data_IF_221501158428
#
_entry.id   IF_221501158428
#
_cell.length_a   1.000
_cell.length_b   1.000
_cell.length_c   1.000
_cell.angle_alpha   90.00
_cell.angle_beta   90.00
_cell.angle_gamma   90.00
#
_symmetry.space_group_name_H-M   'P 1'
#
loop_
_entity.id
_entity.type
_entity.pdbx_description
1 polymer ?
#
# COMPACT_ATOMS: atom_id res chain seq x y z
N UNK A 1 -29.60 22.01 -15.77
CA UNK A 1 -28.25 22.83 -15.89
C UNK A 1 -27.11 22.41 -16.11
N UNK A 2 -26.56 22.87 -17.07
CA UNK A 2 -25.08 22.43 -17.24
C UNK A 2 -24.33 21.30 -17.19
N UNK A 3 -23.66 20.77 -18.62
CA UNK A 3 -24.04 19.83 -19.76
C UNK A 3 -22.61 19.08 -18.92
N UNK A 4 -22.16 17.99 -20.03
CA UNK A 4 -21.01 16.88 -20.05
C UNK A 4 -20.45 17.75 -21.14
N UNK A 5 -18.84 17.98 -20.95
CA UNK A 5 -18.30 18.27 -22.61
C UNK A 5 -17.24 16.51 -22.40
N UNK A 6 -17.36 15.86 -23.28
CA UNK A 6 -16.20 14.98 -23.47
C UNK A 6 -15.58 15.63 -24.21
N UNK A 7 -14.01 14.64 -23.88
CA UNK A 7 -13.02 15.17 -24.45
C UNK A 7 -12.77 14.53 -26.00
N UNK A 8 -13.28 14.66 -26.48
CA UNK A 8 -12.53 13.77 -28.13
C UNK A 8 -11.69 14.62 -29.00
N UNK A 9 -10.55 14.03 -29.28
CA UNK A 9 -9.63 13.87 -29.66
C UNK A 9 -9.60 13.85 -31.46
N UNK A 10 -9.66 15.28 -31.80
CA UNK A 10 -9.06 15.40 -32.79
C UNK A 10 -7.83 15.82 -33.67
N UNK A 11 -7.97 14.53 -34.63
CA UNK A 11 -6.37 14.23 -34.96
C UNK A 11 -6.64 15.04 -36.50
N UNK A 12 -5.74 15.93 -37.02
CA UNK A 12 -5.84 16.53 -38.55
C UNK A 12 -5.94 15.91 -39.52
N UNK A 13 -6.72 16.06 -40.18
CA UNK A 13 -7.03 15.12 -41.69
C UNK A 13 -5.61 15.79 -42.83
N UNK A 14 -5.06 14.50 -43.69
CA UNK A 14 -4.71 14.79 -44.44
C UNK A 14 -5.47 14.90 -45.87
N UNK A 15 -5.87 15.59 -47.32
CA UNK A 15 -6.22 15.10 -47.91
C UNK A 15 -5.59 15.94 -49.01
N UNK A 16 -5.49 15.18 -50.11
CA UNK A 16 -4.64 15.07 -51.37
C UNK A 16 -5.52 15.64 -52.72
N UNK A 17 -5.23 16.44 -53.50
CA UNK A 17 -5.66 16.34 -54.68
C UNK A 17 -4.70 16.21 -55.96
N UNK A 18 -3.61 15.78 -56.44
CA UNK A 18 -3.67 15.55 -57.89
C UNK A 18 -3.59 16.13 -58.96
N UNK A 19 -2.53 16.22 -59.96
CA UNK A 19 -2.54 16.39 -61.36
C UNK A 19 -2.93 17.66 -61.72
N UNK A 20 -2.29 18.06 -62.45
CA UNK A 20 -1.11 17.71 -63.89
C UNK A 20 -0.69 18.99 -64.78
N UNK A 21 0.35 19.33 -65.42
CA UNK A 21 0.64 19.80 -66.62
C UNK A 21 2.04 20.02 -66.97
N UNK A 22 2.58 19.22 -68.09
CA UNK A 22 3.85 19.04 -68.73
C UNK A 22 4.66 20.21 -69.03
N UNK A 23 5.78 20.55 -69.24
CA UNK A 23 6.62 21.67 -69.84
C UNK A 23 6.06 21.38 -71.74
N UNK A 24 6.96 22.18 -72.25
CA UNK A 24 8.09 21.91 -73.20
C UNK A 24 8.85 23.11 -73.15
N UNK A 25 10.43 22.80 -73.96
CA UNK A 25 11.59 23.55 -74.46
C UNK A 25 11.17 23.58 -75.87
N UNK A 26 11.40 24.91 -76.32
CA UNK A 26 12.24 25.36 -77.16
C UNK A 26 12.28 26.54 -78.22
N UNK A 27 13.64 27.18 -78.29
CA UNK A 27 14.33 27.71 -79.29
C UNK A 27 13.48 28.97 -79.92
N UNK A 28 14.44 29.77 -80.34
CA UNK A 28 15.33 30.97 -81.62
C UNK A 28 13.92 31.87 -81.54
N UNK A 29 14.94 33.00 -81.40
CA UNK A 29 15.59 34.03 -82.65
C UNK A 29 15.56 35.23 -82.18
N UNK A 30 16.69 36.01 -82.55
CA UNK A 30 16.94 37.12 -82.98
C UNK A 30 17.02 38.45 -82.41
N UNK A 31 18.00 39.09 -81.98
CA UNK A 31 18.51 40.72 -81.65
C UNK A 31 17.27 42.37 -82.00
N UNK A 32 17.80 43.32 -81.30
CA UNK A 32 18.50 43.46 -80.91
C UNK A 32 18.23 44.97 -79.54
N UNK A 33 19.06 45.23 -78.94
CA UNK A 33 19.59 46.59 -78.16
C UNK A 33 18.76 47.38 -77.62
N UNK A 34 18.82 47.83 -76.60
CA UNK A 34 18.54 48.99 -76.15
C UNK A 34 19.11 48.79 -74.31
N UNK A 35 19.97 49.73 -73.73
CA UNK A 35 20.90 50.23 -72.82
C UNK A 35 19.94 50.64 -71.43
N UNK A 36 19.86 49.68 -70.41
CA UNK A 36 19.93 50.91 -68.96
C UNK A 36 20.55 50.02 -68.13
N UNK A 37 21.37 50.00 -67.06
CA UNK A 37 21.05 49.26 -66.15
C UNK A 37 20.68 50.94 -65.23
N UNK A 38 19.97 50.30 -63.99
CA UNK A 38 21.11 51.02 -62.55
C UNK A 38 20.05 49.66 -61.72
N UNK A 39 21.61 49.10 -60.79
CA UNK A 39 21.84 48.51 -59.73
C UNK A 39 20.98 48.85 -58.97
N UNK A 40 19.90 47.52 -58.21
CA UNK A 40 19.30 47.90 -56.81
C UNK A 40 19.48 46.38 -56.15
N UNK A 41 20.51 45.73 -55.45
CA UNK A 41 20.89 44.59 -54.79
C UNK A 41 19.25 44.30 -53.95
N UNK A 42 18.71 42.84 -54.40
CA UNK A 42 17.48 42.12 -53.74
C UNK A 42 18.59 41.71 -52.50
N UNK A 43 18.26 42.74 -51.47
CA UNK A 43 18.73 42.16 -50.32
C UNK A 43 17.84 41.28 -49.29
N UNK A 44 18.03 40.36 -49.00
CA UNK A 44 17.47 39.21 -47.97
C UNK A 44 16.02 39.50 -47.55
N UNK A 45 15.33 38.34 -48.25
CA UNK A 45 14.19 38.22 -47.58
C UNK A 45 14.26 37.82 -46.23
N UNK A 46 14.29 38.52 -45.05
CA UNK A 46 13.74 38.52 -44.26
C UNK A 46 12.28 38.88 -44.07
N UNK A 47 12.09 37.59 -43.46
CA UNK A 47 10.31 38.51 -43.47
C UNK A 47 9.90 38.91 -42.16
N UNK A 48 10.33 39.72 -42.05
CA UNK A 48 10.05 40.82 -40.42
C UNK A 48 8.06 40.33 -40.70
N UNK A 49 7.97 39.99 -39.23
CA UNK A 49 6.48 39.48 -39.17
C UNK A 49 5.92 41.00 -39.20
N UNK A 50 4.91 41.45 -39.86
CA UNK A 50 4.30 42.30 -40.64
C UNK A 50 3.64 42.69 -38.88
N UNK A 51 4.01 44.00 -39.06
CA UNK A 51 4.02 44.60 -37.15
C UNK A 51 1.97 44.42 -36.94
N UNK A 52 2.52 43.36 -36.01
CA UNK A 52 1.06 43.24 -35.25
C UNK A 52 0.04 44.47 -34.77
N UNK A 53 -1.20 44.50 -35.40
CA UNK A 53 -2.52 45.19 -34.68
C UNK A 53 -1.92 45.87 -33.63
N UNK A 54 -2.16 46.74 -32.54
CA UNK A 54 -2.25 46.64 -31.26
C UNK A 54 -3.51 45.83 -31.03
N UNK A 55 -4.63 45.26 -31.25
CA UNK A 55 -5.47 44.39 -31.05
C UNK A 55 -5.13 43.14 -30.55
N UNK A 56 -4.12 42.71 -31.74
CA UNK A 56 -3.50 41.58 -31.77
C UNK A 56 -2.84 41.35 -30.50
N UNK A 57 -1.68 42.33 -30.46
CA UNK A 57 -1.24 42.29 -29.32
C UNK A 57 -1.87 42.20 -27.93
N UNK A 58 -2.78 42.93 -27.86
CA UNK A 58 -3.55 43.01 -26.54
C UNK A 58 -4.14 41.82 -26.14
N UNK A 59 -4.58 40.62 -27.60
CA UNK A 59 -5.31 39.45 -27.51
C UNK A 59 -4.51 38.76 -27.20
N UNK A 60 -3.12 38.73 -27.62
CA UNK A 60 -2.12 38.09 -27.05
C UNK A 60 -1.49 37.97 -25.56
N UNK A 61 -1.34 39.27 -24.98
CA UNK A 61 -1.11 39.83 -23.57
C UNK A 61 -2.20 38.76 -22.65
N UNK A 62 -3.11 38.79 -23.24
CA UNK A 62 -4.56 38.39 -22.22
C UNK A 62 -4.14 36.75 -22.19
N UNK A 63 -4.31 36.79 -23.32
CA UNK A 63 -4.15 34.37 -23.59
C UNK A 63 -3.09 34.60 -22.80
N UNK A 64 -2.01 34.96 -23.29
CA UNK A 64 -0.68 34.64 -22.08
C UNK A 64 -1.07 34.36 -20.79
N UNK A 65 -1.38 35.72 -20.29
CA UNK A 65 -1.90 35.68 -18.66
C UNK A 65 -2.91 34.86 -18.22
N UNK A 66 -3.90 34.47 -19.42
CA UNK A 66 -4.85 33.62 -19.20
C UNK A 66 -4.09 31.96 -18.71
N UNK A 67 -3.14 31.97 -19.97
CA UNK A 67 -2.28 30.65 -19.66
C UNK A 67 -1.76 30.32 -18.48
N UNK A 68 -0.98 31.59 -17.93
CA UNK A 68 0.26 31.32 -16.89
C UNK A 68 -0.69 31.31 -15.91
N UNK A 69 -2.21 32.06 -15.42
CA UNK A 69 -2.94 31.46 -14.58
C UNK A 69 -3.26 30.35 -14.30
N UNK A 70 -3.49 29.85 -15.27
CA UNK A 70 -3.73 28.37 -15.39
C UNK A 70 -2.79 27.56 -14.79
N UNK A 71 -2.03 27.79 -15.86
CA UNK A 71 -0.40 27.10 -15.48
C UNK A 71 -0.07 26.71 -14.03
N UNK A 72 -0.10 28.54 -13.13
CA UNK A 72 0.07 28.51 -11.55
C UNK A 72 -0.96 27.80 -11.07
N UNK A 73 -2.18 27.47 -11.46
CA UNK A 73 -3.12 26.80 -10.57
C UNK A 73 -3.02 24.97 -10.77
N UNK A 74 -2.31 24.88 -11.93
CA UNK A 74 -2.10 23.16 -12.25
C UNK A 74 -0.63 22.90 -11.77
N UNK A 75 0.14 24.30 -11.15
CA UNK A 75 1.44 23.29 -10.55
C UNK A 75 0.73 23.66 -8.46
N UNK A 76 -0.10 24.39 -8.05
CA UNK A 76 -0.21 24.18 -7.09
C UNK A 76 -1.21 22.63 -6.87
N UNK A 77 -1.94 22.22 -7.82
CA UNK A 77 -2.77 21.11 -7.62
C UNK A 77 -1.39 20.33 -7.63
N UNK A 78 -0.87 20.06 -8.65
CA UNK A 78 0.57 19.22 -8.73
C UNK A 78 1.20 19.12 -7.74
N UNK A 79 1.43 20.25 -6.87
CA UNK A 79 2.48 20.46 -5.49
C UNK A 79 1.55 20.13 -4.12
N UNK A 80 0.14 19.82 -4.41
CA UNK A 80 -0.80 19.11 -3.02
C UNK A 80 -1.12 17.58 -3.85
N UNK A 81 -0.61 17.33 -5.00
CA UNK A 81 -1.07 16.17 -5.49
C UNK A 81 -1.05 14.49 -4.21
N UNK A 82 -1.93 13.55 -4.02
CA UNK A 82 -1.17 12.89 -2.90
C UNK A 82 -0.82 11.61 -3.95
N UNK A 83 0.06 11.04 -3.05
CA UNK A 83 0.96 9.71 -3.39
C UNK A 83 -0.28 8.71 -4.24
N UNK A 84 -0.02 8.15 -5.06
CA UNK A 84 -0.63 7.16 -5.80
C UNK A 84 -0.76 5.96 -5.02
N UNK A 85 0.10 5.58 -4.14
CA UNK A 85 0.36 3.83 -3.58
C UNK A 85 -0.25 4.54 -1.91
N UNK A 86 0.05 5.42 -1.52
CA UNK A 86 0.04 5.25 0.09
C UNK A 86 -1.40 6.21 -0.08
N UNK A 87 -1.59 6.78 -0.54
CA UNK A 87 -2.58 7.52 -0.50
C UNK A 87 -3.21 9.07 0.23
N UNK A 88 -2.38 9.71 0.63
CA UNK A 88 -2.23 11.37 1.57
C UNK A 88 -0.52 11.76 0.89
N UNK A 89 -0.56 12.86 1.06
CA UNK A 89 0.50 13.74 0.70
C UNK A 89 1.97 13.41 1.45
N UNK A 90 2.91 13.60 0.84
CA UNK A 90 4.03 13.83 1.74
C UNK A 90 4.49 14.71 2.75
N UNK A 91 4.51 13.55 3.90
CA UNK A 91 5.21 14.55 5.06
C UNK A 91 3.25 14.67 5.71
N UNK A 92 2.75 13.87 5.54
CA UNK A 92 0.95 13.92 6.11
C UNK A 92 1.07 12.59 6.86
N UNK A 93 1.96 11.83 7.41
CA UNK A 93 2.04 10.33 7.82
C UNK A 93 0.75 10.65 9.12
N UNK A 94 0.95 11.31 9.45
CA UNK A 94 -0.40 11.45 10.51
C UNK A 94 -1.94 10.94 10.17
N UNK A 95 -2.04 11.28 9.38
CA UNK A 95 -3.34 10.48 8.95
C UNK A 95 -3.06 9.06 9.08
N UNK A 96 -2.35 8.74 8.70
CA UNK A 96 -1.90 6.74 8.36
C UNK A 96 -1.87 6.52 10.04
N UNK A 97 -1.02 7.50 11.48
CA UNK A 97 -1.05 7.01 12.47
C UNK A 97 -2.39 7.09 13.12
N UNK A 98 -3.00 7.63 12.97
CA UNK A 98 -4.52 7.95 13.29
C UNK A 98 -5.58 7.08 12.98
N UNK A 99 -5.43 6.84 11.61
CA UNK A 99 -6.36 5.67 11.05
C UNK A 99 -6.75 4.48 12.63
N UNK A 100 -8.06 4.05 11.75
CA UNK A 100 -7.99 2.76 12.75
C UNK A 100 -7.35 1.38 12.12
N UNK A 101 -7.39 1.46 10.55
CA UNK A 101 -6.50 0.29 10.00
C UNK A 101 -5.52 -0.20 10.89
N UNK A 102 -4.41 1.29 11.18
CA UNK A 102 -3.09 1.00 11.80
C UNK A 102 -3.06 0.66 13.18
N UNK A 103 -3.91 1.66 13.70
CA UNK A 103 -4.27 0.53 15.37
C UNK A 103 -4.80 -0.44 15.42
N UNK A 104 -5.58 -1.08 14.63
CA UNK A 104 -5.98 -2.49 14.79
C UNK A 104 -5.00 -3.43 14.13
N UNK A 105 -4.17 -3.21 13.26
CA UNK A 105 -3.48 -3.63 12.52
C UNK A 105 -1.99 -4.52 13.24
N UNK A 106 -1.59 -5.56 13.80
CA UNK A 106 -0.33 -5.96 14.84
C UNK A 106 0.72 -5.62 13.88
N UNK A 107 1.45 -4.62 14.54
CA UNK A 107 3.02 -4.17 14.27
C UNK A 107 4.01 -5.40 14.77
N UNK A 108 5.02 -5.28 13.93
CA UNK A 108 6.29 -5.72 14.29
C UNK A 108 6.74 -6.03 15.25
N UNK A 109 6.95 -4.38 16.02
CA UNK A 109 6.93 -4.26 17.83
C UNK A 109 6.22 -4.98 19.00
N UNK A 110 4.66 -5.31 18.67
CA UNK A 110 3.55 -5.99 19.22
C UNK A 110 3.81 -7.15 19.10
N UNK A 111 4.31 -7.82 18.89
CA UNK A 111 4.40 -9.04 18.55
C UNK A 111 5.99 -9.60 19.12
N UNK A 112 6.51 -8.80 18.62
CA UNK A 112 8.56 -9.47 19.25
C UNK A 112 8.90 -8.40 20.42
N UNK A 113 7.73 -7.75 20.86
CA UNK A 113 8.47 -6.18 21.80
C UNK A 113 9.86 -4.84 20.83
N UNK A 114 9.85 -4.35 21.82
CA UNK A 114 11.26 -3.62 21.95
C UNK A 114 12.50 -4.23 21.90
N UNK A 115 13.56 -4.95 20.76
CA UNK A 115 14.35 -5.23 21.12
C UNK A 115 15.66 -4.18 21.90
N UNK A 116 15.89 -4.55 23.28
CA UNK A 116 16.28 -3.61 23.82
C UNK A 116 18.06 -3.91 23.58
N UNK A 117 18.72 -3.09 23.30
CA UNK A 117 20.17 -3.17 22.94
C UNK A 117 20.27 -4.28 24.04
N UNK A 118 21.12 -5.28 24.16
CA UNK A 118 22.00 -5.72 25.03
C UNK A 118 23.33 -5.08 25.34
N UNK A 119 23.38 -4.11 26.09
CA UNK A 119 24.38 -3.58 26.11
C UNK A 119 25.91 -4.19 27.10
N UNK A 120 26.96 -4.27 26.31
CA UNK A 120 27.91 -5.35 26.79
C UNK A 120 28.43 -5.13 28.39
N UNK A 121 27.05 -5.16 29.17
CA UNK A 121 27.27 -5.60 30.56
C UNK A 121 27.28 -7.27 30.53
N UNK A 122 27.54 -8.15 29.86
CA UNK A 122 27.75 -9.34 29.25
C UNK A 122 28.96 -10.10 30.24
N UNK A 123 29.66 -9.27 31.39
CA UNK A 123 30.58 -10.07 31.87
C UNK A 123 30.02 -10.39 33.04
N UNK A 124 28.71 -9.16 33.74
CA UNK A 124 28.63 -9.69 35.08
C UNK A 124 27.55 -10.32 35.16
N UNK A 125 26.57 -10.40 34.07
CA UNK A 125 25.09 -11.00 34.25
C UNK A 125 25.88 -12.44 33.73
N UNK A 126 26.80 -12.94 33.42
CA UNK A 126 26.97 -14.29 33.42
C UNK A 126 27.62 -14.92 34.70
N UNK A 127 27.53 -14.25 35.44
CA UNK A 127 28.07 -14.62 36.98
C UNK A 127 27.07 -14.15 38.56
N UNK A 128 25.79 -13.95 38.21
CA UNK A 128 24.50 -13.93 38.98
C UNK A 128 23.58 -15.10 38.43
N UNK A 129 24.04 -16.34 38.19
CA UNK A 129 22.98 -17.30 37.73
C UNK A 129 23.41 -18.60 38.77
N UNK A 130 24.43 -18.87 39.58
CA UNK A 130 24.54 -19.56 40.45
C UNK A 130 24.55 -19.03 42.19
N UNK A 131 23.25 -19.06 42.22
CA UNK A 131 22.81 -18.15 43.90
C UNK A 131 21.35 -18.75 44.32
N UNK A 132 21.25 -19.97 44.90
CA UNK A 132 20.22 -20.12 46.02
C UNK A 132 18.62 -20.66 45.10
N UNK A 133 18.96 -21.75 45.67
CA UNK A 133 17.45 -22.44 45.15
C UNK A 133 16.70 -21.81 46.65
N UNK A 134 15.80 -20.73 46.42
CA UNK A 134 14.94 -20.12 46.80
C UNK A 134 14.09 -21.00 46.55
N UNK A 135 12.63 -21.19 47.55
CA UNK A 135 11.90 -21.96 47.64
C UNK A 135 10.83 -21.32 46.31
N UNK A 136 10.05 -22.62 45.88
CA UNK A 136 8.36 -22.34 45.50
C UNK A 136 8.13 -21.11 44.86
N UNK A 137 8.51 -20.57 44.17
CA UNK A 137 7.93 -20.13 42.63
C UNK A 137 7.89 -20.92 41.69
N UNK A 138 6.34 -21.34 42.00
CA UNK A 138 5.57 -22.44 40.61
C UNK A 138 5.49 -21.46 39.86
N UNK A 139 6.58 -21.91 38.59
CA UNK A 139 6.86 -20.83 37.40
C UNK A 139 5.25 -20.90 36.87
N UNK A 140 4.96 -19.53 36.32
CA UNK A 140 3.30 -19.41 35.75
C UNK A 140 3.60 -20.49 34.25
N UNK A 141 2.29 -20.60 34.47
CA UNK A 141 1.93 -21.40 33.02
C UNK A 141 2.56 -19.91 31.79
N UNK A 142 3.47 -20.98 30.75
CA UNK A 142 3.72 -19.95 29.60
C UNK A 142 2.83 -19.86 28.70
N UNK A 143 1.78 -18.86 28.83
CA UNK A 143 0.81 -18.38 27.70
C UNK A 143 0.86 -17.30 26.69
N UNK A 144 1.12 -17.72 25.69
CA UNK A 144 1.29 -16.18 24.16
C UNK A 144 0.67 -15.27 24.89
N UNK A 145 0.52 -14.18 24.33
CA UNK A 145 -0.48 -12.88 23.76
C UNK A 145 -1.05 -13.55 22.41
N UNK A 146 -0.68 -13.37 22.02
CA UNK A 146 -1.21 -13.80 20.20
C UNK A 146 -1.05 -15.33 19.79
N UNK A 147 -2.00 -15.60 19.20
CA UNK A 147 -2.28 -16.93 18.84
C UNK A 147 -2.31 -17.32 17.01
N UNK A 148 -1.38 -18.21 15.89
CA UNK A 148 -1.36 -18.40 15.31
C UNK A 148 -2.79 -19.19 15.21
N UNK A 149 -3.21 -19.86 13.65
CA UNK A 149 -4.15 -20.76 13.18
C UNK A 149 -5.11 -19.62 13.30
N UNK A 150 -4.83 -18.95 14.47
CA UNK A 150 -6.91 -18.30 14.04
C UNK A 150 -7.73 -18.95 15.44
N UNK A 151 -7.23 -19.48 16.28
CA UNK A 151 -7.98 -19.64 17.27
C UNK A 151 -8.50 -18.89 18.61
N UNK A 152 -9.53 -18.79 19.17
CA UNK A 152 -10.16 -17.46 20.06
C UNK A 152 -9.55 -17.46 21.27
N UNK A 153 -9.76 -17.18 21.69
CA UNK A 153 -9.25 -17.06 23.58
C UNK A 153 -10.13 -17.92 24.25
N UNK A 154 -10.91 -18.49 23.97
CA UNK A 154 -11.98 -19.69 24.34
C UNK A 154 -11.37 -20.92 23.96
N UNK A 155 -10.79 -21.22 22.96
CA UNK A 155 -10.49 -22.41 22.49
C UNK A 155 -9.16 -22.36 23.30
N UNK A 156 -8.22 -21.57 23.21
CA UNK A 156 -7.33 -21.86 23.95
C UNK A 156 -6.91 -21.97 25.31
N UNK A 157 -8.31 -21.22 25.74
CA UNK A 157 -8.23 -21.60 27.46
C UNK A 157 -8.97 -23.05 27.53
N UNK A 158 -9.44 -23.69 26.93
CA UNK A 158 -9.72 -25.02 26.74
C UNK A 158 -8.77 -25.99 26.25
N UNK A 159 -7.94 -25.62 25.25
CA UNK A 159 -6.14 -26.17 25.32
C UNK A 159 -5.92 -26.28 26.55
N UNK A 160 -5.48 -24.87 27.36
CA UNK A 160 -4.73 -24.79 28.79
C UNK A 160 -5.14 -25.62 29.43
N UNK A 161 -6.30 -25.38 29.92
CA UNK A 161 -6.83 -25.88 31.53
C UNK A 161 -7.34 -27.33 31.60
N UNK A 162 -8.38 -27.45 30.57
CA UNK A 162 -9.01 -28.64 30.75
C UNK A 162 -8.49 -30.01 30.09
N UNK A 163 -7.68 -29.75 29.16
CA UNK A 163 -6.99 -31.51 28.17
C UNK A 163 -6.31 -32.05 29.33
N UNK A 164 -5.07 -30.94 29.82
CA UNK A 164 -4.22 -31.88 30.52
C UNK A 164 -4.80 -32.33 31.25
N UNK A 165 -5.56 -31.98 32.45
CA UNK A 165 -6.17 -32.51 33.63
C UNK A 165 -7.16 -34.17 32.92
N UNK A 166 -7.98 -33.70 32.03
CA UNK A 166 -8.31 -34.84 31.78
C UNK A 166 -7.97 -35.88 30.88
N UNK A 167 -6.36 -35.29 29.87
CA UNK A 167 -5.26 -36.26 30.03
C UNK A 167 -5.10 -37.02 31.05
N UNK A 168 -4.18 -36.68 31.60
CA UNK A 168 -3.60 -37.26 32.84
C UNK A 168 -4.45 -38.35 33.24
N UNK A 169 -6.19 -37.72 34.21
CA UNK A 169 -7.06 -38.86 34.38
C UNK A 169 -6.92 -40.15 33.60
N UNK A 170 -7.35 -39.99 32.57
CA UNK A 170 -7.69 -40.65 31.63
C UNK A 170 -6.41 -41.39 31.11
N UNK A 171 -5.37 -41.15 31.69
CA UNK A 171 -3.94 -41.89 31.26
C UNK A 171 -3.75 -42.61 32.43
N UNK A 172 -4.26 -42.18 33.58
CA UNK A 172 -4.07 -43.02 35.24
C UNK A 172 -4.76 -43.86 35.42
N UNK A 173 -6.05 -43.73 35.34
CA UNK A 173 -7.12 -44.43 35.78
C UNK A 173 -7.65 -45.06 34.83
N UNK A 174 -7.34 -45.19 33.25
CA UNK A 174 -8.41 -45.71 32.17
C UNK A 174 -9.84 -46.02 32.34
N UNK A 175 -10.37 -46.81 31.52
CA UNK A 175 -12.32 -46.26 31.80
C UNK A 175 -12.65 -47.05 32.95
N UNK A 176 -11.83 -47.51 33.40
CA UNK A 176 -12.46 -48.46 34.78
C UNK A 176 -11.25 -48.71 35.69
N UNK A 177 -11.23 -48.41 36.71
CA UNK A 177 -10.38 -48.73 37.91
C UNK A 177 -10.69 -48.29 39.15
N UNK A 178 -10.93 -49.59 39.83
CA UNK A 178 -11.28 -50.07 41.15
C UNK A 178 -9.48 -49.75 41.97
N UNK A 179 -9.23 -49.07 42.82
CA UNK A 179 -7.97 -49.09 43.99
C UNK A 179 -6.90 -49.61 43.85
N UNK A 180 -6.14 -48.83 43.86
CA UNK A 180 -4.94 -48.32 44.75
C UNK A 180 -3.53 -47.26 44.57
N UNK A 181 -3.58 -47.47 46.08
CA UNK A 181 -3.90 -45.47 46.75
C UNK A 181 -2.29 -45.19 46.97
N UNK A 182 -1.10 -45.64 46.54
CA UNK A 182 0.18 -44.72 46.45
C UNK A 182 0.71 -44.57 45.57
N UNK A 183 0.86 -45.97 44.76
CA UNK A 183 1.63 -45.87 43.04
C UNK A 183 0.72 -45.04 42.24
N UNK A 184 -0.77 -44.97 42.02
CA UNK A 184 -1.14 -43.93 41.38
C UNK A 184 -1.26 -42.99 41.57
N UNK A 185 -0.75 -42.18 42.79
CA UNK A 185 -0.72 -40.98 43.35
C UNK A 185 1.08 -40.35 42.45
N UNK A 186 1.94 -41.23 42.61
CA UNK A 186 3.09 -41.32 41.84
C UNK A 186 2.93 -40.84 40.38
N UNK A 187 2.66 -41.92 39.76
CA UNK A 187 2.06 -42.17 38.42
C UNK A 187 1.35 -40.76 37.88
N UNK A 188 0.33 -40.54 38.98
CA UNK A 188 -0.49 -39.42 38.33
C UNK A 188 0.20 -37.94 38.59
N UNK A 189 1.52 -38.06 39.27
CA UNK A 189 2.56 -36.91 39.67
C UNK A 189 2.92 -36.43 38.52
N UNK A 190 3.32 -37.51 37.69
CA UNK A 190 4.10 -38.10 36.66
C UNK A 190 3.52 -37.86 35.31
N UNK A 191 2.07 -38.16 35.23
CA UNK A 191 1.05 -37.72 34.12
C UNK A 191 0.85 -36.39 34.50
N UNK A 192 0.92 -36.07 35.56
CA UNK A 192 0.46 -34.26 35.35
C UNK A 192 1.63 -33.26 34.95
N UNK A 193 3.06 -33.71 35.15
CA UNK A 193 4.01 -33.10 34.76
C UNK A 193 4.35 -33.16 33.42
N UNK A 194 4.06 -34.37 32.42
CA UNK A 194 4.33 -35.00 31.67
C UNK A 194 3.37 -33.77 30.59
N UNK A 195 1.87 -33.84 30.50
CA UNK A 195 0.72 -33.16 30.67
C UNK A 195 1.20 -31.91 30.74
N UNK A 196 2.00 -30.82 31.57
CA UNK A 196 2.15 -29.84 31.80
C UNK A 196 2.88 -29.53 30.50
N UNK A 197 4.16 -30.35 30.34
CA UNK A 197 4.97 -29.96 29.27
C UNK A 197 4.87 -29.85 28.54
N UNK A 198 3.46 -31.19 27.80
CA UNK A 198 3.00 -31.21 26.27
C UNK A 198 2.57 -29.69 26.13
N UNK A 199 1.65 -28.90 27.46
CA UNK A 199 0.80 -28.16 26.98
C UNK A 199 1.50 -26.86 26.86
N UNK A 200 2.84 -26.68 27.29
CA UNK A 200 4.26 -25.71 27.04
C UNK A 200 4.59 -25.98 25.92
N UNK A 201 5.03 -26.81 25.24
CA UNK A 201 5.47 -27.22 24.05
C UNK A 201 4.38 -26.53 22.72
N UNK A 202 3.05 -27.10 23.30
CA UNK A 202 1.51 -26.54 22.22
C UNK A 202 1.47 -25.02 21.91
N UNK A 203 1.60 -24.74 23.29
CA UNK A 203 1.66 -23.30 23.68
C UNK A 203 3.08 -22.12 22.50
N UNK A 204 3.97 -22.96 23.08
CA UNK A 204 4.53 -22.37 21.68
C UNK A 204 4.54 -22.53 20.22
N UNK A 205 4.04 -23.31 20.12
CA UNK A 205 3.36 -24.05 18.40
C UNK A 205 2.79 -22.58 18.25
N UNK A 206 1.63 -22.64 19.48
CA UNK A 206 0.89 -21.88 18.59
C UNK A 206 1.08 -20.04 18.93
N UNK A 207 2.43 -19.51 19.40
CA UNK A 207 2.29 -18.70 19.53
C UNK A 207 2.52 -17.66 18.55
N UNK A 208 2.41 -16.61 18.16
CA UNK A 208 2.12 -16.36 16.93
C UNK A 208 3.75 -15.20 16.32
N UNK A 209 4.38 -14.96 17.47
CA UNK A 209 6.30 -15.05 17.47
C UNK A 209 6.83 -16.38 16.39
N UNK A 210 6.25 -17.22 16.26
CA UNK A 210 7.24 -18.40 15.61
C UNK A 210 6.26 -18.39 14.67
N UNK A 211 5.21 -17.86 13.94
CA UNK A 211 4.69 -17.87 12.73
C UNK A 211 5.16 -17.38 11.16
N UNK A 212 4.78 -17.77 10.35
CA UNK A 212 5.36 -17.32 9.31
C UNK A 212 4.66 -15.90 9.01
N UNK A 213 5.48 -15.27 7.53
CA UNK A 213 4.57 -13.94 7.50
C UNK A 213 3.22 -14.19 7.29
N UNK A 214 2.82 -15.46 6.50
CA UNK A 214 1.56 -15.69 5.95
C UNK A 214 0.73 -15.34 7.37
N UNK A 215 1.09 -16.26 8.71
CA UNK A 215 0.14 -16.20 9.77
C UNK A 215 -0.42 -14.87 10.72
N UNK A 216 0.61 -14.47 10.29
CA UNK A 216 0.38 -12.73 10.50
C UNK A 216 -0.23 -11.83 10.07
N UNK A 217 -0.49 -12.28 8.69
CA UNK A 217 -1.12 -11.64 7.37
C UNK A 217 -2.62 -12.47 7.63
N UNK A 218 -2.88 -13.69 8.14
CA UNK A 218 -3.99 -13.83 8.67
C UNK A 218 -4.96 -13.76 9.66
N UNK A 219 -3.97 -13.62 10.90
CA UNK A 219 -4.45 -12.69 11.86
C UNK A 219 -4.47 -11.14 11.66
N UNK A 220 -4.11 -10.38 11.22
CA UNK A 220 -4.57 -9.07 10.69
C UNK A 220 -5.94 -9.51 9.79
N UNK A 221 -6.09 -10.17 8.80
CA UNK A 221 -7.02 -9.82 8.08
C UNK A 221 -8.67 -10.48 9.06
N UNK A 222 -7.84 -11.31 9.88
CA UNK A 222 -9.41 -11.61 10.71
C UNK A 222 -9.60 -10.47 11.43
N UNK A 223 -9.02 -9.32 12.51
CA UNK A 223 -8.99 -8.31 12.94
C UNK A 223 -9.89 -7.13 12.12
N UNK A 224 -9.15 -7.10 10.80
CA UNK A 224 -10.52 -6.58 9.85
C UNK A 224 -11.68 -6.76 9.45
N UNK A 225 -11.51 -8.31 9.09
CA UNK A 225 -13.04 -8.45 8.91
C UNK A 225 -14.03 -7.79 9.92
N UNK A 226 -13.27 -8.37 11.49
CA UNK A 226 -14.21 -8.04 12.90
C UNK A 226 -14.68 -6.87 12.91
N UNK A 227 -13.62 -5.70 12.37
CA UNK A 227 -13.83 -4.24 12.68
C UNK A 227 -14.14 -3.88 11.52
N UNK A 228 -14.49 -3.95 10.20
CA UNK A 228 -14.77 -3.73 8.93
C UNK A 228 -15.80 -3.80 8.49
N UNK A 229 -16.40 -5.03 9.09
CA UNK A 229 -17.20 -6.14 8.75
C UNK A 229 -18.93 -5.37 9.40
N UNK A 230 -20.09 -5.36 8.50
CA UNK A 230 -20.91 -5.16 8.51
C UNK A 230 -22.03 -6.00 9.52
N UNK A 231 -21.68 -6.94 9.28
CA UNK A 231 -22.00 -8.59 9.70
C UNK A 231 -21.22 -9.47 10.47
N UNK A 232 -21.36 -9.90 11.25
CA UNK A 232 -20.25 -11.19 11.74
C UNK A 232 -19.90 -12.14 10.31
N UNK A 233 -18.92 -12.09 10.65
CA UNK A 233 -18.06 -12.81 8.86
C UNK A 233 -17.96 -12.35 7.34
N UNK A 234 -18.64 -11.11 7.95
CA UNK A 234 -18.67 -10.46 6.51
C UNK A 234 -17.10 -10.28 5.79
N UNK A 235 -16.58 -10.78 4.61
CA UNK A 235 -15.48 -11.16 3.84
C UNK A 235 -15.87 -10.56 2.90
N UNK A 236 -16.75 -9.99 2.43
CA UNK A 236 -17.35 -9.73 1.22
C UNK A 236 -17.27 -7.69 0.92
N UNK A 237 -17.74 -7.26 1.73
CA UNK A 237 -18.47 -5.93 1.68
C UNK A 237 -17.03 -5.33 1.18
N UNK A 238 -17.34 -3.90 0.28
CA UNK A 238 -16.35 -3.24 -0.37
C UNK A 238 -15.53 -2.50 1.00
N UNK A 239 -16.05 -2.20 1.86
CA UNK A 239 -15.04 -1.85 3.22
C UNK A 239 -13.81 -2.41 3.54
N UNK A 240 -14.30 -3.74 3.71
CA UNK A 240 -13.38 -5.03 4.34
C UNK A 240 -12.19 -5.28 3.40
N UNK A 241 -12.83 -5.09 2.09
CA UNK A 241 -11.57 -5.75 0.65
C UNK A 241 -11.12 -4.50 0.69
N UNK A 242 -11.23 -3.40 0.90
CA UNK A 242 -10.43 -1.69 0.60
C UNK A 242 -9.52 -2.10 1.48
N UNK A 243 -9.75 -2.16 2.62
CA UNK A 243 -8.95 -2.25 4.47
C UNK A 243 -8.02 -3.99 4.01
N UNK A 244 -8.06 -4.89 3.79
CA UNK A 244 -7.33 -5.66 3.25
C UNK A 244 -6.31 -5.53 2.18
N UNK A 245 -7.28 -4.63 1.06
CA UNK A 245 -5.86 -4.20 0.18
C UNK A 245 -4.95 -2.94 0.39
N UNK A 246 -5.39 -2.35 1.28
CA UNK A 246 -4.44 -1.61 2.11
C UNK A 246 -3.27 -2.17 2.85
N UNK A 247 -3.68 -2.85 3.42
CA UNK A 247 -2.86 -3.59 4.61
C UNK A 247 -1.70 -4.10 3.06
N UNK A 248 -2.00 -4.74 2.53
CA UNK A 248 -1.34 -5.70 1.33
C UNK A 248 -0.54 -4.56 0.79
N UNK A 249 -0.68 -3.44 0.26
CA UNK A 249 -0.25 -2.63 -0.63
C UNK A 249 0.48 -2.55 0.44
N UNK A 250 0.59 -1.67 1.96
CA UNK A 250 1.72 -1.56 3.30
C UNK A 250 3.14 -2.58 2.84
N UNK A 251 2.45 -3.75 3.43
CA UNK A 251 3.28 -4.81 3.29
C UNK A 251 3.94 -4.83 2.20
N UNK A 252 3.91 -4.96 0.75
CA UNK A 252 4.71 -5.17 -0.56
C UNK A 252 4.98 -3.79 -0.64
N UNK A 253 5.05 -2.51 0.02
CA UNK A 253 5.55 -1.39 -0.27
C UNK A 253 6.99 -1.47 1.06
N UNK A 254 6.69 -1.41 1.60
CA UNK A 254 8.04 -1.92 3.17
C UNK A 254 9.01 -2.96 2.48
N UNK A 255 8.25 -4.33 2.24
CA UNK A 255 9.26 -5.26 1.65
C UNK A 255 10.00 -4.30 0.38
N UNK A 256 9.51 -3.48 -0.76
CA UNK A 256 9.90 -2.77 -1.99
C UNK A 256 11.07 -1.72 -1.12
N UNK A 257 10.77 -1.28 0.03
CA UNK A 257 12.09 -0.49 0.20
C UNK A 257 13.45 -1.25 0.88
N UNK A 258 12.54 -1.98 1.01
CA UNK A 258 14.12 -3.24 1.72
C UNK A 258 15.17 -4.24 0.40
N UNK A 259 13.57 -3.86 -0.83
CA UNK A 259 15.01 -5.08 -1.87
C UNK A 259 13.91 -4.23 -3.37
N UNK A 260 14.51 -3.11 -3.33
CA UNK A 260 14.23 -1.74 -4.54
C UNK A 260 13.90 -2.60 -5.71
N UNK A 261 15.07 -3.67 -6.09
CA UNK A 261 15.37 -4.12 -7.70
C UNK A 261 14.30 -5.10 -8.32
N UNK A 262 13.21 -5.62 -6.89
CA UNK A 262 12.34 -6.27 -7.19
C UNK A 262 11.29 -5.86 -8.43
N UNK A 263 11.10 -6.37 -9.36
CA UNK A 263 10.22 -5.98 -10.53
C UNK A 263 8.80 -6.51 -10.39
N UNK A 264 8.90 -7.79 -10.48
CA UNK A 264 7.65 -8.50 -10.22
C UNK A 264 6.65 -8.15 -9.31
N UNK A 265 7.53 -7.51 -7.56
CA UNK A 265 6.50 -6.83 -6.53
C UNK A 265 5.92 -5.36 -6.92
N UNK A 266 6.61 -4.85 -7.47
CA UNK A 266 6.24 -3.64 -8.22
C UNK A 266 5.60 -3.95 -9.02
N UNK A 267 5.18 -4.33 -9.71
CA UNK A 267 3.68 -4.76 -10.55
C UNK A 267 2.49 -5.29 -9.97
N UNK A 268 2.52 -6.19 -8.61
CA UNK A 268 2.15 -6.34 -7.91
C UNK A 268 1.18 -4.96 -6.87
N UNK A 269 2.46 -4.75 -6.45
CA UNK A 269 1.77 -3.23 -5.97
C UNK A 269 0.94 -2.39 -7.24
N UNK A 270 1.30 -2.21 -7.96
CA UNK A 270 0.64 -1.39 -9.38
C UNK A 270 -0.52 -1.96 -8.90
N UNK A 271 -0.65 -3.14 -9.63
CA UNK A 271 -2.20 -3.84 -9.65
C UNK A 271 -3.23 -3.69 -8.55
N UNK A 272 -2.45 -4.14 -6.93
CA UNK A 272 -3.24 -3.59 -5.90
C UNK A 272 -4.33 -2.66 -5.77
N UNK A 273 -3.13 -1.48 -5.59
CA UNK A 273 -3.62 -0.39 -5.75
C UNK A 273 -4.91 0.22 -6.67
N UNK A 274 -4.42 -0.57 -7.94
CA UNK A 274 -5.70 -0.04 -9.00
C UNK A 274 -6.98 -1.04 -8.56
N UNK A 275 -6.98 -2.27 -7.85
CA UNK A 275 -7.39 -2.76 -7.62
C UNK A 275 -8.34 -2.26 -6.59
N UNK A 276 -7.78 -1.57 -5.37
CA UNK A 276 -8.44 -0.69 -4.63
C UNK A 276 -8.98 0.59 -4.75
N UNK A 277 -8.58 1.16 -5.94
CA UNK A 277 -8.95 2.42 -6.30
C UNK A 277 -10.59 2.21 -6.87
N UNK A 278 -10.41 0.76 -7.59
CA UNK A 278 -11.77 0.14 -8.33
C UNK A 278 -13.01 0.01 -7.39
N UNK A 279 -12.79 -0.67 -6.48
CA UNK A 279 -13.60 -0.85 -4.75
C UNK A 279 -13.96 0.48 -4.18
N UNK A 280 -13.07 1.79 -3.77
CA UNK A 280 -13.50 2.57 -3.81
C UNK A 280 -14.08 3.49 -4.21
N UNK A 281 -13.59 3.38 -6.18
CA UNK A 281 -14.63 4.06 -6.96
C UNK A 281 -16.31 3.28 -6.66
N UNK A 282 -16.35 2.07 -6.80
CA UNK A 282 -17.71 1.14 -6.51
C UNK A 282 -18.62 2.11 -5.67
N UNK A 283 -17.62 2.01 -4.36
CA UNK A 283 -18.36 2.38 -3.00
C UNK A 283 -18.84 3.69 -2.68
N UNK A 284 -18.11 4.67 -3.53
CA UNK A 284 -18.70 6.08 -3.52
C UNK A 284 -19.83 6.15 -4.63
N UNK A 285 -19.88 5.11 -5.90
CA UNK A 285 -20.91 5.36 -6.80
C UNK A 285 -22.56 4.87 -5.64
N UNK A 286 -22.26 3.95 -5.04
CA UNK A 286 -23.43 3.23 -3.96
C UNK A 286 -23.91 4.19 -3.31
N UNK A 287 -22.56 4.80 -2.80
CA UNK A 287 -23.02 5.91 -1.04
C UNK A 287 -21.62 6.76 -1.00
N UNK A 288 -21.82 7.93 -1.35
CA UNK A 288 -21.14 8.50 -0.60
C UNK A 288 -20.47 8.85 0.80
N UNK A 289 -21.58 8.38 1.66
CA UNK A 289 -21.28 8.73 3.23
C UNK A 289 -20.28 7.28 3.63
N UNK A 290 -20.60 6.45 3.36
CA UNK A 290 -19.68 5.07 3.52
C UNK A 290 -18.79 5.23 3.31
N UNK A 291 -18.13 5.89 2.01
CA UNK A 291 -16.83 6.47 1.37
C UNK A 291 -16.17 7.54 1.73
N UNK A 292 -16.39 8.10 2.51
CA UNK A 292 -16.02 9.36 3.26
C UNK A 292 -15.17 8.93 4.56
N UNK A 293 -16.38 7.95 5.33
CA UNK A 293 -16.41 7.18 6.55
C UNK A 293 -15.12 6.10 6.27
N UNK A 294 -14.78 5.66 5.50
CA UNK A 294 -14.08 4.70 5.22
C UNK A 294 -12.44 5.24 4.77
N UNK A 295 -12.50 6.12 4.10
CA UNK A 295 -11.40 7.00 3.87
C UNK A 295 -10.96 7.02 4.96
N UNK A 296 -11.39 8.09 5.74
CA UNK A 296 -10.80 8.18 7.03
C UNK A 296 -9.85 7.18 8.16
N UNK A 297 -11.04 6.25 7.93
CA UNK A 297 -10.63 5.06 8.93
C UNK A 297 -9.43 4.03 8.18
N UNK A 298 -9.17 4.04 6.45
CA UNK A 298 -8.01 3.19 5.99
C UNK A 298 -6.53 4.49 5.81
N UNK A 299 -6.90 5.80 5.96
CA UNK A 299 -6.32 6.82 5.94
C UNK A 299 -5.67 7.15 4.82
N UNK A 300 -6.62 7.44 3.09
CA UNK A 300 -6.05 7.44 2.11
C UNK A 300 -7.29 9.12 2.04
N UNK A 301 -6.60 9.97 1.26
CA UNK A 301 -7.78 11.12 0.50
C UNK A 301 -8.40 11.19 0.02
N UNK A 302 -9.13 11.60 -0.74
CA UNK A 302 -10.30 11.16 -1.50
C UNK A 302 -9.52 11.41 -3.05
N UNK A 303 -8.95 12.72 -2.92
CA UNK A 303 -8.01 12.81 -4.38
C UNK A 303 -6.80 11.91 -4.86
N UNK A 304 -6.95 10.84 -4.35
CA UNK A 304 -5.99 10.07 -4.48
C UNK A 304 -6.58 9.20 -5.44
N UNK A 305 -8.05 8.60 -5.08
CA UNK A 305 -8.87 7.85 -5.22
C UNK A 305 -9.70 8.38 -7.12
N UNK A 306 -9.96 9.58 -6.93
CA UNK A 306 -10.49 10.60 -7.78
C UNK A 306 -9.79 10.61 -9.19
N UNK A 307 -10.46 10.59 -10.03
CA UNK A 307 -9.69 10.41 -11.17
C UNK A 307 -8.76 9.18 -11.52
N UNK A 308 -7.73 9.54 -12.91
CA UNK A 308 -6.68 8.09 -12.99
C UNK A 308 -6.15 8.24 -12.37
N UNK A 309 -5.87 6.93 -11.86
CA UNK A 309 -4.34 6.55 -11.01
C UNK A 309 -3.49 6.26 -12.11
N UNK A 310 -2.31 7.19 -12.11
CA UNK A 310 -1.37 7.09 -13.09
C UNK A 310 -0.25 7.05 -11.71
N UNK A 311 0.65 6.10 -12.10
CA UNK A 311 1.70 5.24 -11.41
C UNK A 311 2.92 5.01 -12.82
N UNK A 312 4.02 6.13 -12.93
CA UNK A 312 4.65 5.90 -14.18
C UNK A 312 5.68 5.13 -13.33
N UNK A 313 6.48 4.83 -13.98
CA UNK A 313 7.89 3.45 -13.55
C UNK A 313 8.74 4.41 -12.92
N UNK A 314 9.19 5.29 -13.40
CA UNK A 314 10.14 6.06 -12.40
C UNK A 314 9.52 7.13 -11.16
N UNK A 315 8.55 7.73 -11.41
CA UNK A 315 7.58 8.02 -9.93
C UNK A 315 7.48 6.93 -9.52
N UNK A 316 7.29 5.76 -9.22
CA UNK A 316 7.27 4.51 -8.19
C UNK A 316 8.99 4.22 -7.65
N UNK A 317 9.68 4.34 -9.06
CA UNK A 317 10.76 3.87 -8.27
C UNK A 317 11.77 4.93 -7.16
N UNK A 318 11.22 6.03 -7.83
CA UNK A 318 11.83 7.06 -6.51
C UNK A 318 10.89 7.18 -5.71
N UNK A 319 9.86 7.39 -5.23
CA UNK A 319 9.11 6.71 -4.12
C UNK A 319 9.88 5.59 -3.32
N UNK A 320 9.92 4.24 -3.70
CA UNK A 320 10.33 3.65 -3.08
C UNK A 320 11.71 3.77 -2.69
N UNK A 321 12.60 3.95 -3.48
CA UNK A 321 14.31 4.38 -2.99
C UNK A 321 14.30 5.51 -1.92
N UNK A 322 13.10 6.71 -2.05
CA UNK A 322 13.27 7.32 -0.59
C UNK A 322 14.01 8.83 -1.67
N UNK A 323 14.35 8.69 -2.91
CA UNK A 323 14.70 9.73 -4.03
C UNK A 323 13.76 10.61 -4.36
N UNK A 324 14.03 11.34 -3.95
CA UNK A 324 12.95 12.70 -5.22
C UNK A 324 13.67 12.75 -5.92
N UNK A 325 12.66 12.78 -7.37
CA UNK A 325 13.27 13.34 -8.67
C UNK A 325 12.80 15.35 -8.87
#
# INVERSE_FOLDING_TARGET
MLARIALQTARAPFAAAASSSLLPLASTSSAPAAVALPAHARAFSATAPAGETKAKRKARMTRRANLDKKAALVRELEATRPDPVLGYQKGHDELWENCLLNKITLKRKDVWGEVVPIEETGAAAAKAGEGEAKDGQRQEPYVPKYFNFGLDAETVEQLSDTLPATSALRSTLGDKATSVDAVLLSRFEDATTLEAQKREHLMRILDLRNADSKGIEAYNKRLIVQTFGRVENDSGSPEVQAAILTLRIRNIFDHLKAAPTDVPNRQVLRLLVHKRGKILKYLRAVSVTRYEELLLKIGVEPRSVEGEIIMRKNELRSLIRGTDV
#
